data_IF_507295630096
#
_entry.id   IF_507295630096
#
_cell.length_a   1.000
_cell.length_b   1.000
_cell.length_c   1.000
_cell.angle_alpha   90.00
_cell.angle_beta   90.00
_cell.angle_gamma   90.00
#
_symmetry.space_group_name_H-M   'P 1'
#
loop_
_entity.id
_entity.type
_entity.pdbx_description
1 polymer ?
#
# COMPACT_ATOMS: atom_id res chain seq x y z
N UNK A 1 33.85 -15.53 -5.02
CA UNK A 1 33.10 -16.36 -4.49
C UNK A 1 31.66 -16.22 -5.35
N UNK A 2 31.52 -17.39 -6.14
CA UNK A 2 30.87 -17.53 -7.19
C UNK A 2 29.48 -16.99 -6.74
N UNK A 3 29.08 -15.54 -7.55
CA UNK A 3 27.45 -15.29 -7.37
C UNK A 3 26.22 -15.54 -7.83
N UNK A 4 26.56 -16.77 -8.87
CA UNK A 4 25.42 -17.35 -9.21
C UNK A 4 25.25 -19.10 -8.38
N UNK A 5 25.70 -18.68 -6.85
CA UNK A 5 25.23 -20.16 -6.34
C UNK A 5 23.59 -19.29 -5.56
N UNK A 6 23.37 -17.81 -5.84
CA UNK A 6 22.24 -17.51 -4.98
C UNK A 6 21.14 -17.42 -5.36
N UNK A 7 21.17 -18.41 -6.92
CA UNK A 7 19.34 -18.10 -7.86
C UNK A 7 18.56 -18.46 -7.26
N UNK A 8 18.67 -19.60 -6.20
CA UNK A 8 17.68 -20.53 -5.36
C UNK A 8 16.66 -18.65 -4.39
N UNK A 9 17.61 -18.35 -4.10
CA UNK A 9 17.18 -17.57 -3.02
C UNK A 9 16.33 -16.06 -3.80
N UNK A 10 16.83 -16.06 -4.75
CA UNK A 10 16.49 -14.60 -5.73
C UNK A 10 15.03 -15.32 -6.12
N UNK A 11 14.91 -16.68 -6.53
CA UNK A 11 14.04 -17.59 -7.05
C UNK A 11 12.61 -17.19 -5.89
N UNK A 12 13.38 -17.71 -4.61
CA UNK A 12 12.38 -18.10 -3.58
C UNK A 12 11.60 -16.45 -3.42
N UNK A 13 12.60 -15.58 -3.23
CA UNK A 13 11.88 -13.93 -3.03
C UNK A 13 10.74 -13.27 -3.95
N UNK A 14 11.08 -13.37 -5.49
CA UNK A 14 10.55 -13.34 -6.29
C UNK A 14 9.18 -14.48 -6.64
N UNK A 15 9.24 -15.91 -6.07
CA UNK A 15 8.03 -16.78 -5.96
C UNK A 15 7.31 -16.21 -5.16
N UNK A 16 7.68 -15.47 -3.73
CA UNK A 16 7.24 -15.39 -2.53
C UNK A 16 6.12 -14.01 -3.36
N UNK A 17 6.52 -12.96 -3.92
CA UNK A 17 5.96 -11.81 -4.75
C UNK A 17 4.72 -12.61 -5.55
N UNK A 18 4.89 -13.78 -6.32
CA UNK A 18 4.54 -14.09 -7.55
C UNK A 18 3.14 -14.66 -6.71
N UNK A 19 3.01 -15.62 -5.44
CA UNK A 19 2.06 -15.83 -4.98
C UNK A 19 1.31 -14.93 -4.30
N UNK A 20 1.81 -13.59 -3.40
CA UNK A 20 1.21 -12.83 -3.05
C UNK A 20 0.40 -12.49 -4.08
N UNK A 21 0.51 -12.21 -5.12
CA UNK A 21 -0.08 -11.49 -6.09
C UNK A 21 -1.10 -12.39 -6.78
N UNK A 22 -0.50 -13.63 -7.14
CA UNK A 22 -1.65 -14.96 -7.73
C UNK A 22 -2.84 -14.80 -6.71
N UNK A 23 -2.37 -14.75 -5.36
CA UNK A 23 -3.82 -15.20 -4.10
C UNK A 23 -4.48 -13.96 -4.37
N UNK A 24 -3.87 -12.69 -4.49
CA UNK A 24 -4.91 -11.98 -4.73
C UNK A 24 -5.74 -11.89 -5.90
N UNK A 25 -4.97 -12.00 -6.88
CA UNK A 25 -5.92 -11.99 -8.65
C UNK A 25 -6.64 -12.99 -8.05
N UNK A 26 -6.43 -14.31 -7.93
CA UNK A 26 -7.52 -15.04 -7.27
C UNK A 26 -8.55 -14.87 -6.53
N UNK A 27 -8.56 -14.45 -5.54
CA UNK A 27 -9.45 -13.70 -4.76
C UNK A 27 -10.36 -12.92 -5.54
N UNK A 28 -9.48 -11.95 -6.09
CA UNK A 28 -10.38 -11.24 -6.66
C UNK A 28 -11.27 -11.30 -8.03
N UNK A 29 -11.40 -12.41 -8.30
CA UNK A 29 -11.84 -13.00 -9.31
C UNK A 29 -13.03 -14.06 -9.24
N UNK A 30 -12.09 -14.34 -8.15
CA UNK A 30 -13.35 -15.52 -7.39
C UNK A 30 -14.71 -14.35 -6.48
N UNK A 31 -14.26 -13.65 -6.33
CA UNK A 31 -15.39 -12.44 -5.63
C UNK A 31 -16.00 -11.35 -6.47
N UNK A 32 -15.76 -11.56 -7.56
CA UNK A 32 -16.50 -9.94 -8.60
C UNK A 32 -17.19 -10.64 -10.09
N UNK A 33 -15.87 -11.99 -10.15
CA UNK A 33 -16.62 -12.70 -11.37
C UNK A 33 -16.99 -14.10 -11.15
N UNK A 34 -17.02 -14.54 -9.93
CA UNK A 34 -17.47 -16.05 -9.88
C UNK A 34 -16.61 -16.88 -10.25
N UNK A 35 -15.51 -16.55 -10.76
CA UNK A 35 -14.87 -17.58 -11.32
C UNK A 35 -14.05 -18.71 -10.05
N UNK A 36 -14.44 -19.99 -10.05
CA UNK A 36 -13.94 -20.81 -9.01
C UNK A 36 -13.76 -22.39 -9.50
N UNK A 37 -12.79 -22.61 -8.80
CA UNK A 37 -12.13 -24.53 -9.23
C UNK A 37 -11.10 -24.43 -8.98
N UNK A 38 -10.16 -25.75 -8.79
CA UNK A 38 -9.19 -26.25 -8.75
C UNK A 38 -8.04 -26.08 -9.74
N UNK A 39 -8.76 -26.02 -10.97
CA UNK A 39 -8.01 -26.03 -12.09
C UNK A 39 -7.96 -24.62 -12.75
N UNK A 40 -8.74 -23.59 -11.80
CA UNK A 40 -8.58 -21.78 -12.26
C UNK A 40 -7.36 -21.48 -11.54
N UNK A 41 -7.75 -22.08 -9.91
CA UNK A 41 -6.48 -21.58 -8.86
C UNK A 41 -5.14 -22.10 -9.62
N UNK A 42 -4.94 -23.37 -9.98
CA UNK A 42 -3.73 -23.77 -10.82
C UNK A 42 -2.73 -23.40 -11.53
N UNK A 43 -4.39 -22.20 -12.60
CA UNK A 43 -3.63 -21.75 -13.56
C UNK A 43 -3.14 -20.42 -13.11
N UNK A 44 -3.75 -20.17 -12.23
CA UNK A 44 -3.23 -18.47 -12.01
C UNK A 44 -1.76 -18.71 -11.31
N UNK A 45 -2.04 -19.32 -10.15
CA UNK A 45 -0.75 -19.38 -9.21
C UNK A 45 1.07 -20.19 -10.03
N UNK A 46 0.67 -20.93 -11.35
CA UNK A 46 1.20 -21.39 -12.44
C UNK A 46 1.82 -20.10 -13.58
N UNK A 47 1.06 -19.52 -13.44
CA UNK A 47 0.93 -18.51 -14.28
C UNK A 47 1.94 -17.09 -13.70
N UNK A 48 1.70 -16.96 -12.01
CA UNK A 48 2.81 -16.29 -11.68
C UNK A 48 3.81 -16.62 -11.31
N UNK A 49 4.03 -17.97 -11.34
CA UNK A 49 5.21 -18.84 -10.62
C UNK A 49 6.18 -19.22 -12.54
N UNK A 50 5.92 -19.35 -13.17
CA UNK A 50 6.43 -18.62 -14.32
C UNK A 50 6.85 -17.70 -14.38
N UNK A 51 5.92 -16.12 -14.08
CA UNK A 51 6.67 -15.03 -14.25
C UNK A 51 8.12 -14.81 -13.15
N UNK A 52 7.96 -15.31 -11.94
CA UNK A 52 9.13 -15.38 -11.09
C UNK A 52 10.36 -16.13 -11.56
N UNK A 53 9.99 -17.31 -12.00
CA UNK A 53 11.14 -18.33 -13.04
C UNK A 53 11.52 -17.19 -14.27
N UNK A 54 10.89 -17.07 -14.92
CA UNK A 54 11.72 -16.05 -15.96
C UNK A 54 12.35 -14.70 -15.35
N UNK A 55 12.20 -14.20 -14.53
CA UNK A 55 12.95 -13.18 -13.63
C UNK A 55 14.24 -13.16 -13.32
N UNK A 56 14.33 -14.74 -12.58
CA UNK A 56 15.29 -15.34 -11.72
C UNK A 56 15.95 -16.25 -12.76
N UNK A 57 15.52 -16.77 -13.51
CA UNK A 57 16.92 -17.32 -13.93
C UNK A 57 16.88 -17.31 -15.44
N UNK A 58 16.18 -16.43 -16.37
CA UNK A 58 16.19 -16.00 -17.51
C UNK A 58 17.30 -14.44 -17.64
N UNK A 59 16.58 -13.67 -16.48
CA UNK A 59 17.30 -12.26 -16.54
C UNK A 59 18.90 -12.41 -15.75
N UNK A 60 19.97 -12.96 -16.59
CA UNK A 60 20.89 -13.37 -15.84
C UNK A 60 21.39 -12.49 -15.36
N UNK A 61 21.29 -11.45 -14.60
CA UNK A 61 22.64 -10.54 -14.12
C UNK A 61 21.81 -10.11 -12.54
N UNK A 62 21.29 -10.74 -11.97
CA UNK A 62 20.71 -10.36 -10.99
C UNK A 62 21.48 -10.77 -9.99
N UNK A 63 22.43 -9.85 -9.22
CA UNK A 63 22.89 -10.74 -7.29
C UNK A 63 21.81 -10.51 -6.67
N UNK A 64 21.98 -11.16 -5.21
CA UNK A 64 20.89 -10.73 -4.51
C UNK A 64 20.89 -9.41 -3.65
N UNK A 65 21.45 -8.52 -3.90
CA UNK A 65 21.14 -7.29 -3.30
C UNK A 65 20.52 -7.13 -4.44
N UNK A 66 21.41 -6.67 -5.89
CA UNK A 66 20.31 -5.95 -7.12
C UNK A 66 18.77 -6.65 -7.12
N UNK A 67 18.67 -7.99 -7.14
CA UNK A 67 16.88 -8.41 -6.73
C UNK A 67 16.24 -7.66 -5.68
N UNK A 68 16.70 -7.73 -4.61
CA UNK A 68 16.42 -6.88 -2.93
C UNK A 68 15.70 -5.87 -3.09
N UNK A 69 16.94 -4.99 -4.47
CA UNK A 69 16.55 -3.22 -4.65
C UNK A 69 15.78 -3.61 -5.75
N UNK A 70 15.70 -4.27 -6.55
CA UNK A 70 14.95 -4.46 -7.75
C UNK A 70 13.42 -4.28 -7.31
N UNK A 71 13.08 -5.26 -6.40
CA UNK A 71 11.58 -5.51 -5.54
C UNK A 71 11.28 -4.47 -4.46
N UNK A 72 12.30 -3.53 -4.16
CA UNK A 72 12.19 -2.24 -3.25
C UNK A 72 11.59 -1.31 -4.53
N UNK A 73 12.19 -1.21 -5.22
CA UNK A 73 11.71 0.06 -6.47
C UNK A 73 10.44 -0.56 -7.06
N UNK A 74 9.96 -1.68 -7.04
CA UNK A 74 8.91 -2.33 -7.35
C UNK A 74 7.69 -1.46 -6.01
N UNK A 75 7.57 -1.63 -4.83
CA UNK A 75 7.64 -1.47 -3.73
C UNK A 75 7.03 -0.05 -3.91
N UNK A 76 8.38 1.06 -4.50
CA UNK A 76 8.17 1.98 -4.01
C UNK A 76 7.55 3.11 -5.16
N UNK A 77 6.96 2.08 -6.20
CA UNK A 77 5.93 2.83 -7.03
C UNK A 77 4.87 2.27 -6.85
N UNK A 78 4.49 0.95 -6.14
CA UNK A 78 3.28 1.06 -5.59
C UNK A 78 2.74 1.93 -4.43
N UNK A 79 3.50 1.93 -3.45
CA UNK A 79 3.41 3.34 -2.20
C UNK A 79 3.19 4.30 -2.60
N UNK A 80 4.11 4.84 -4.24
CA UNK A 80 3.70 6.26 -5.02
C UNK A 80 2.44 6.39 -5.35
N UNK A 81 1.92 5.10 -6.28
CA UNK A 81 0.89 5.04 -6.76
C UNK A 81 -0.40 5.33 -6.16
N UNK A 82 -0.27 4.21 -4.61
CA UNK A 82 -1.28 4.72 -3.55
C UNK A 82 -1.45 6.29 -3.34
N UNK A 83 -0.50 6.56 -2.94
CA UNK A 83 -0.40 8.21 -2.43
C UNK A 83 -0.89 9.32 -3.34
N UNK A 84 -0.78 8.95 -4.46
CA UNK A 84 -1.54 9.76 -5.55
C UNK A 84 -3.34 9.50 -5.83
N UNK A 85 -3.02 8.00 -5.53
CA UNK A 85 -4.67 7.80 -5.71
C UNK A 85 -5.69 8.24 -4.33
N UNK A 86 -5.16 8.09 -2.97
CA UNK A 86 -5.37 8.55 -1.66
C UNK A 86 -5.70 10.53 -2.21
N UNK A 87 -4.72 10.85 -3.03
CA UNK A 87 -4.74 12.46 -3.30
C UNK A 87 -6.06 12.92 -3.92
N UNK A 88 -6.22 12.22 -5.00
CA UNK A 88 -7.13 12.38 -6.10
C UNK A 88 -8.35 12.35 -5.06
N UNK A 89 -8.69 10.78 -4.86
CA UNK A 89 -10.00 10.40 -4.18
C UNK A 89 -10.46 11.42 -3.41
N UNK A 90 -9.42 11.48 -2.31
CA UNK A 90 -9.53 12.58 -1.12
C UNK A 90 -10.54 13.83 -1.28
N UNK A 91 -9.34 14.41 -2.30
CA UNK A 91 -9.91 15.95 -3.59
C UNK A 91 -11.24 15.72 -3.82
N UNK A 92 -11.49 14.95 -4.72
CA UNK A 92 -12.78 15.62 -5.13
C UNK A 92 -13.75 14.23 -4.74
N UNK A 93 -13.84 13.61 -3.62
CA UNK A 93 -14.46 13.03 -2.74
C UNK A 93 -15.04 14.02 -1.51
N UNK A 94 -14.49 14.75 -0.86
CA UNK A 94 -14.38 16.27 -0.48
C UNK A 94 -15.44 16.87 -0.91
N UNK A 95 -15.27 17.67 -2.50
CA UNK A 95 -16.03 18.46 -3.03
C UNK A 95 -17.08 18.12 -3.20
N UNK A 96 -17.21 17.02 -3.41
CA UNK A 96 -18.63 16.30 -3.79
C UNK A 96 -19.46 16.13 -2.49
N UNK A 97 -18.74 15.59 -1.06
CA UNK A 97 -19.19 15.82 0.26
C UNK A 97 -19.97 17.22 0.14
N UNK A 98 -18.53 18.75 0.09
CA UNK A 98 -19.39 19.69 0.19
C UNK A 98 -20.64 20.04 -0.34
N UNK A 99 -20.95 19.93 -1.80
CA UNK A 99 -21.85 20.07 -2.89
C UNK A 99 -23.01 19.39 -2.24
N UNK A 100 -22.65 18.09 -1.88
CA UNK A 100 -23.85 17.78 -1.15
C UNK A 100 -24.56 18.03 -0.15
N UNK A 101 -23.92 18.41 0.82
CA UNK A 101 -23.97 19.16 2.53
C UNK A 101 -24.24 20.15 2.14
N UNK A 102 -24.17 21.44 1.34
CA UNK A 102 -24.21 22.36 1.54
C UNK A 102 -25.56 22.66 0.03
N UNK A 103 -26.50 21.37 -0.43
CA UNK A 103 -27.73 21.35 -1.22
C UNK A 103 -26.98 22.18 -2.44
N UNK A 104 -25.69 21.72 -3.05
CA UNK A 104 -25.64 22.47 -4.35
C UNK A 104 -25.80 22.08 -5.28
N UNK A 105 -25.74 20.40 -4.89
CA UNK A 105 -25.94 19.46 -6.26
C UNK A 105 -27.44 19.80 -7.31
N UNK A 106 -28.32 20.00 -6.91
CA UNK A 106 -29.57 20.40 -7.57
C UNK A 106 -29.73 21.71 -8.20
N UNK A 107 -28.57 22.35 -7.84
CA UNK A 107 -28.16 23.64 -8.83
C UNK A 107 -27.63 23.47 -9.52
N UNK A 108 -25.93 22.38 -9.57
CA UNK A 108 -25.27 22.47 -10.72
C UNK A 108 -25.98 20.99 -11.77
N UNK A 109 -26.36 20.25 -11.64
CA UNK A 109 -26.81 19.23 -11.73
C UNK A 109 -28.14 18.75 -12.26
N UNK A 110 -28.12 17.86 -13.02
CA UNK A 110 -29.72 17.53 -13.04
C UNK A 110 -30.21 16.22 -12.03
N UNK A 111 -31.72 16.14 -11.96
CA UNK A 111 -31.79 14.88 -10.57
C UNK A 111 -31.67 13.31 -10.78
N UNK A 112 -31.45 12.99 -12.00
CA UNK A 112 -30.45 11.86 -12.03
C UNK A 112 -29.17 11.89 -11.40
N UNK A 113 -28.23 12.71 -12.35
CA UNK A 113 -26.74 12.75 -11.59
C UNK A 113 -27.16 13.15 -10.00
N UNK A 114 -27.59 13.89 -9.57
CA UNK A 114 -27.83 14.45 -8.02
C UNK A 114 -28.43 12.93 -7.20
N UNK A 115 -28.64 12.11 -7.97
CA UNK A 115 -29.58 10.52 -7.19
C UNK A 115 -27.98 10.09 -7.32
N UNK A 116 -27.33 9.60 -8.59
CA UNK A 116 -26.23 9.15 -8.41
C UNK A 116 -25.05 9.17 -7.48
N UNK A 117 -24.78 10.72 -7.52
CA UNK A 117 -23.63 11.31 -6.76
C UNK A 117 -24.06 10.98 -5.35
N UNK A 118 -25.60 10.92 -4.43
CA UNK A 118 -25.70 10.47 -3.31
C UNK A 118 -25.48 9.29 -3.16
N UNK A 119 -25.11 8.46 -4.38
CA UNK A 119 -25.19 6.50 -4.45
C UNK A 119 -23.45 6.36 -3.68
N UNK A 120 -23.06 5.74 -2.81
CA UNK A 120 -21.75 5.61 -2.84
C UNK A 120 -21.43 4.75 -3.01
N UNK A 121 -22.04 3.11 -4.28
CA UNK A 121 -21.75 2.39 -5.11
C UNK A 121 -21.32 3.21 -6.25
N UNK A 122 -22.43 4.42 -6.80
CA UNK A 122 -21.54 5.09 -7.80
C UNK A 122 -20.85 5.69 -7.76
N UNK A 123 -20.58 6.73 -6.95
CA UNK A 123 -19.53 7.41 -6.46
C UNK A 123 -18.01 6.45 -6.04
N UNK A 124 -18.26 5.45 -5.67
CA UNK A 124 -17.00 4.40 -5.51
C UNK A 124 -16.42 3.61 -7.00
N UNK A 125 -17.39 3.72 -8.07
CA UNK A 125 -17.49 2.63 -9.17
C UNK A 125 -17.26 3.90 -10.29
N UNK A 126 -17.27 5.12 -10.39
CA UNK A 126 -17.56 5.85 -11.65
C UNK A 126 -16.58 6.86 -11.38
N UNK A 127 -15.81 7.30 -10.07
CA UNK A 127 -15.26 8.19 -9.99
C UNK A 127 -13.99 7.89 -9.04
N UNK A 128 -14.35 7.16 -7.97
CA UNK A 128 -13.54 6.41 -7.14
C UNK A 128 -12.53 5.60 -7.80
N UNK A 129 -12.95 4.72 -8.63
CA UNK A 129 -11.94 4.01 -9.44
C UNK A 129 -11.26 4.77 -10.64
N UNK A 130 -12.10 5.51 -11.66
CA UNK A 130 -11.13 6.11 -12.00
C UNK A 130 -9.99 6.85 -11.62
N UNK A 131 -9.77 7.55 -10.89
CA UNK A 131 -8.92 8.50 -9.74
C UNK A 131 -8.17 7.08 -9.21
N UNK A 132 -8.19 6.16 -8.77
CA UNK A 132 -7.08 5.37 -8.60
C UNK A 132 -6.36 4.76 -9.49
N UNK A 133 -6.79 4.82 -10.97
CA UNK A 133 -6.45 4.30 -11.83
C UNK A 133 -5.11 5.57 -12.54
N UNK A 134 -6.26 6.91 -12.41
CA UNK A 134 -4.97 7.79 -12.61
C UNK A 134 -4.45 8.38 -11.59
N UNK A 135 -4.26 8.13 -10.54
CA UNK A 135 -3.12 7.64 -9.32
C UNK A 135 -1.91 7.13 -9.60
N UNK A 136 -2.21 5.55 -10.30
CA UNK A 136 -1.02 4.57 -10.71
C UNK A 136 -0.29 5.31 -11.75
N UNK A 137 -1.10 6.35 -12.80
CA UNK A 137 -0.18 6.83 -14.16
C UNK A 137 0.23 8.01 -13.71
N UNK A 138 -0.16 8.46 -12.98
CA UNK A 138 0.52 9.65 -12.26
C UNK A 138 1.93 9.41 -11.75
N UNK A 139 1.97 8.24 -11.18
CA UNK A 139 3.08 7.43 -10.59
C UNK A 139 4.20 7.03 -11.40
N UNK A 140 3.96 7.21 -12.46
CA UNK A 140 4.47 6.99 -13.42
C UNK A 140 5.80 8.30 -13.72
N UNK A 141 5.33 8.90 -13.80
CA UNK A 141 5.79 10.35 -14.38
C UNK A 141 6.34 11.03 -13.16
N UNK A 142 5.58 11.11 -11.95
CA UNK A 142 6.08 11.22 -10.99
C UNK A 142 7.16 10.84 -9.76
N UNK A 143 8.65 11.53 -9.84
CA UNK A 143 9.67 10.90 -8.86
C UNK A 143 9.38 10.68 -7.60
N UNK A 144 7.94 11.89 -6.69
CA UNK A 144 8.55 11.92 -5.72
C UNK A 144 7.48 11.07 -5.01
N UNK A 145 7.84 10.82 -3.70
CA UNK A 145 6.92 9.90 -2.49
C UNK A 145 5.53 10.98 -2.29
N UNK A 146 5.17 11.71 -2.32
CA UNK A 146 4.59 12.81 -1.38
C UNK A 146 4.04 12.55 -0.14
N UNK A 147 4.77 11.92 0.59
CA UNK A 147 4.84 11.98 1.67
C UNK A 147 4.52 13.87 2.63
N UNK A 148 5.29 14.34 1.90
CA UNK A 148 5.93 15.66 3.01
C UNK A 148 4.30 16.33 2.40
N UNK A 149 3.76 16.41 0.86
CA UNK A 149 2.66 17.08 0.33
C UNK A 149 1.51 16.66 1.25
N UNK A 150 1.49 15.36 1.55
CA UNK A 150 0.19 14.86 1.94
C UNK A 150 0.24 15.36 3.46
N UNK A 151 1.20 15.25 4.49
CA UNK A 151 1.43 15.64 5.46
C UNK A 151 1.18 17.26 5.61
N UNK A 152 1.51 17.89 4.46
CA UNK A 152 1.18 19.70 4.52
C UNK A 152 -0.18 19.70 4.20
N UNK A 153 -0.50 18.70 3.63
CA UNK A 153 -2.44 19.07 3.21
C UNK A 153 -2.82 18.81 4.21
N UNK A 154 -2.87 17.56 5.49
CA UNK A 154 -3.44 17.26 6.56
C UNK A 154 -3.38 18.52 7.11
N UNK A 155 -2.12 19.14 7.30
CA UNK A 155 -1.97 20.22 8.63
C UNK A 155 -2.51 21.60 7.77
N UNK A 156 -2.82 21.91 6.80
CA UNK A 156 -3.78 22.59 6.07
C UNK A 156 -4.85 22.44 6.16
N UNK A 157 -5.42 21.74 6.59
CA UNK A 157 -7.26 20.60 6.58
C UNK A 157 -7.11 20.77 7.87
N UNK A 158 -6.52 20.71 8.96
CA UNK A 158 -6.84 20.67 10.34
C UNK A 158 -7.11 22.63 10.69
N UNK A 159 -5.80 22.95 10.01
CA UNK A 159 -5.86 24.59 10.23
C UNK A 159 -7.21 25.02 9.54
N UNK A 160 -7.92 24.63 8.56
CA UNK A 160 -8.97 25.18 8.05
C UNK A 160 -10.32 24.53 8.89
N UNK A 161 -10.15 23.69 9.27
CA UNK A 161 -11.37 23.07 10.53
C UNK A 161 -10.91 23.75 11.75
N UNK A 162 -9.96 24.21 12.11
CA UNK A 162 -10.27 25.15 13.49
C UNK A 162 -10.66 26.39 12.79
N UNK A 163 -10.28 27.18 11.84
CA UNK A 163 -10.84 28.26 11.56
C UNK A 163 -12.03 28.07 11.11
N UNK A 164 -12.69 27.02 10.57
CA UNK A 164 -14.38 26.96 10.44
C UNK A 164 -14.77 27.07 11.68
N UNK A 165 -14.57 26.43 12.53
CA UNK A 165 -14.98 26.04 13.85
C UNK A 165 -15.29 27.16 14.66
N UNK A 166 -14.34 28.07 15.04
CA UNK A 166 -14.17 28.97 15.96
C UNK A 166 -14.16 30.31 15.29
N UNK A 167 -14.23 30.40 14.27
CA UNK A 167 -14.00 31.51 13.55
C UNK A 167 -15.66 32.02 13.19
N UNK A 168 -16.03 30.62 12.29
CA UNK A 168 -17.72 30.63 11.38
C UNK A 168 -18.48 29.89 12.44
N UNK A 169 -18.12 29.23 13.41
CA UNK A 169 -19.39 28.30 13.77
C UNK A 169 -19.84 27.36 12.92
N UNK A 170 -18.73 26.62 12.29
CA UNK A 170 -19.02 25.39 10.98
C UNK A 170 -18.47 24.26 11.24
N UNK A 171 -18.86 23.23 11.44
CA UNK A 171 -17.98 22.11 11.03
C UNK A 171 -19.53 20.79 10.56
N UNK A 172 -18.68 20.69 9.68
CA UNK A 172 -18.85 19.03 8.90
C UNK A 172 -18.32 17.84 9.46
N UNK A 173 -19.06 16.94 8.97
CA UNK A 173 -18.68 15.50 9.39
C UNK A 173 -17.33 15.05 8.41
N UNK A 174 -17.80 15.84 7.06
CA UNK A 174 -16.75 15.63 5.82
C UNK A 174 -15.23 16.28 6.09
N UNK A 175 -15.24 17.06 6.92
CA UNK A 175 -13.78 17.55 7.11
C UNK A 175 -13.28 16.57 7.96
N UNK A 176 -13.86 15.73 9.28
CA UNK A 176 -12.93 14.65 9.78
C UNK A 176 -12.64 13.73 9.03
N UNK A 177 -13.95 13.38 8.47
CA UNK A 177 -13.25 11.67 6.81
C UNK A 177 -11.94 12.41 5.98
N UNK A 178 -12.51 13.73 5.59
CA UNK A 178 -10.62 13.92 4.88
C UNK A 178 -9.31 14.11 5.41
N UNK A 179 -9.56 14.71 6.64
CA UNK A 179 -8.06 14.31 7.90
C UNK A 179 -7.92 12.57 8.24
N UNK A 180 -9.05 11.99 8.81
CA UNK A 180 -8.84 11.24 9.02
C UNK A 180 -8.29 9.99 7.94
N UNK A 181 -8.71 9.98 6.43
CA UNK A 181 -8.17 9.46 5.39
C UNK A 181 -7.00 9.75 4.77
N UNK A 182 -6.84 11.00 4.69
CA UNK A 182 -4.84 10.89 4.77
C UNK A 182 -4.09 10.95 5.63
N UNK A 183 -4.28 10.97 6.43
CA UNK A 183 -3.49 10.52 7.54
C UNK A 183 -3.19 9.21 7.68
N UNK A 184 -4.42 8.60 7.89
CA UNK A 184 -4.37 6.90 7.74
C UNK A 184 -3.75 6.39 6.66
N UNK A 185 -3.45 6.68 5.25
CA UNK A 185 -2.55 6.92 4.44
C UNK A 185 -1.24 6.62 4.40
N UNK A 186 -1.19 8.25 5.01
CA UNK A 186 0.24 8.71 5.76
C UNK A 186 1.08 7.81 6.08
N UNK A 187 0.79 7.20 7.71
CA UNK A 187 1.30 6.06 8.10
C UNK A 187 0.99 4.78 7.64
N UNK A 188 0.14 4.48 7.19
CA UNK A 188 -0.21 2.79 6.67
C UNK A 188 1.06 2.75 5.61
N UNK A 189 0.95 3.65 4.44
CA UNK A 189 1.64 3.78 3.09
C UNK A 189 2.93 3.78 3.37
N UNK A 190 3.55 4.60 3.97
CA UNK A 190 4.65 5.22 4.23
C UNK A 190 5.22 4.00 4.95
N UNK A 191 4.91 3.39 6.03
CA UNK A 191 5.68 2.14 6.62
C UNK A 191 6.50 1.18 6.05
N UNK A 192 6.39 0.67 4.57
CA UNK A 192 7.55 0.29 4.17
C UNK A 192 8.55 0.96 3.54
N UNK A 193 8.15 2.12 3.56
CA UNK A 193 9.44 2.92 3.22
C UNK A 193 10.42 3.57 4.09
N UNK A 194 10.00 3.65 4.98
CA UNK A 194 10.59 4.13 6.77
C UNK A 194 11.37 2.62 7.34
N UNK A 195 10.86 1.29 6.67
CA UNK A 195 11.53 0.23 6.98
C UNK A 195 12.56 0.28 5.91
N UNK A 196 12.36 0.42 4.93
CA UNK A 196 13.89 0.28 4.08
C UNK A 196 14.78 1.70 4.40
N UNK A 197 14.30 2.39 4.77
CA UNK A 197 15.20 3.82 5.02
C UNK A 197 15.70 3.85 6.39
N UNK A 198 15.26 2.78 6.87
CA UNK A 198 16.18 2.61 8.56
C UNK A 198 15.45 4.02 9.51
N UNK A 199 14.54 4.42 9.49
CA UNK A 199 13.87 5.68 10.08
C UNK A 199 12.95 5.71 11.37
N UNK A 200 13.62 4.52 11.69
CA UNK A 200 12.88 4.25 12.73
C UNK A 200 13.93 4.36 13.72
N UNK A 201 13.96 4.49 15.17
CA UNK A 201 14.49 4.89 16.24
C UNK A 201 14.87 3.68 17.18
N UNK A 202 16.39 3.10 16.87
CA UNK A 202 16.61 1.93 17.82
C UNK A 202 17.42 1.96 18.81
N UNK A 203 16.50 1.41 19.82
CA UNK A 203 17.39 1.31 20.62
C UNK A 203 18.31 -0.16 20.55
N UNK A 204 19.48 -0.03 19.93
CA UNK A 204 19.97 -1.39 19.49
C UNK A 204 20.96 -1.97 20.31
N UNK A 205 21.27 -1.62 21.64
CA UNK A 205 22.72 -1.63 22.28
C UNK A 205 23.53 -3.13 22.29
N UNK A 206 22.43 -4.08 22.45
CA UNK A 206 22.97 -5.34 21.42
C UNK A 206 23.30 -5.68 20.23
N UNK A 207 22.28 -5.07 19.59
CA UNK A 207 22.34 -5.88 17.74
C UNK A 207 23.77 -4.85 17.15
N UNK A 208 23.79 -3.10 18.07
CA UNK A 208 25.01 -2.33 17.61
C UNK A 208 26.59 -3.25 17.94
N UNK A 209 26.58 -3.98 18.80
CA UNK A 209 27.96 -4.85 19.09
C UNK A 209 28.12 -5.77 18.03
N UNK A 210 26.90 -6.58 17.12
CA UNK A 210 27.07 -7.52 16.41
C UNK A 210 28.24 -7.37 15.15
N UNK A 211 28.88 -8.24 15.03
CA UNK A 211 29.28 -8.12 13.81
C UNK A 211 28.49 -8.18 12.24
N UNK A 212 28.46 -7.13 11.32
CA UNK A 212 28.20 -6.58 10.17
C UNK A 212 27.39 -8.34 9.28
N UNK A 213 27.91 -9.52 9.80
CA UNK A 213 27.57 -10.88 9.01
C UNK A 213 26.35 -11.04 9.76
N UNK A 214 26.87 -10.70 11.22
CA UNK A 214 25.34 -11.46 12.22
C UNK A 214 24.67 -10.51 12.21
N UNK A 215 24.74 -9.11 11.97
CA UNK A 215 23.43 -8.23 12.01
C UNK A 215 22.46 -8.79 10.52
N UNK A 216 23.14 -9.09 9.28
CA UNK A 216 22.75 -9.64 8.38
C UNK A 216 21.12 -11.02 8.50
N UNK A 217 22.72 -12.00 9.47
CA UNK A 217 21.88 -12.74 9.78
C UNK A 217 20.48 -12.90 10.37
N UNK A 218 20.84 -11.82 11.75
CA UNK A 218 19.12 -11.42 12.26
C UNK A 218 18.61 -10.81 12.05
N UNK A 219 18.93 -9.58 10.56
CA UNK A 219 17.71 -8.91 10.09
C UNK A 219 16.40 -10.25 8.97
N UNK A 220 18.08 -10.59 8.39
CA UNK A 220 17.41 -12.18 7.50
C UNK A 220 16.13 -12.65 8.27
N UNK A 221 16.72 -13.19 9.17
CA UNK A 221 15.90 -14.51 10.09
C UNK A 221 14.40 -13.74 11.13
N UNK A 222 14.95 -12.61 11.19
CA UNK A 222 13.69 -11.34 11.48
C UNK A 222 12.69 -11.19 10.49
N UNK A 223 13.16 -10.87 9.50
CA UNK A 223 12.20 -10.45 8.17
C UNK A 223 11.22 -11.85 7.94
N UNK A 224 11.99 -12.82 7.95
CA UNK A 224 11.13 -14.16 7.43
C UNK A 224 10.18 -14.56 8.68
N UNK A 225 10.77 -14.77 9.91
CA UNK A 225 10.00 -14.97 11.45
C UNK A 225 8.96 -14.14 11.81
N UNK A 226 9.44 -12.74 11.78
CA UNK A 226 8.40 -11.60 12.25
C UNK A 226 7.65 -10.98 11.28
N UNK A 227 8.39 -10.52 10.15
CA UNK A 227 7.82 -10.05 9.41
C UNK A 227 6.86 -10.50 8.26
N UNK A 228 7.35 -11.39 7.60
CA UNK A 228 6.64 -12.08 6.81
C UNK A 228 5.61 -12.76 6.90
N UNK A 229 5.61 -13.62 8.23
CA UNK A 229 4.88 -13.92 9.06
C UNK A 229 3.25 -13.11 9.43
N UNK A 230 3.73 -12.05 10.36
CA UNK A 230 2.67 -10.99 10.34
C UNK A 230 1.84 -10.65 9.16
N UNK A 231 2.40 -10.25 8.03
CA UNK A 231 1.94 -10.14 6.55
C UNK A 231 1.18 -10.52 6.30
N UNK A 232 1.50 -12.35 5.94
CA UNK A 232 0.82 -13.46 6.11
C UNK A 232 -0.12 -13.05 6.33
N UNK A 233 -0.57 -13.63 7.78
CA UNK A 233 -1.21 -13.82 8.67
C UNK A 233 -2.20 -12.80 8.70
N UNK A 234 -1.88 -11.50 8.70
CA UNK A 234 -3.39 -10.16 7.84
C UNK A 234 -4.29 -10.47 6.85
N UNK A 235 -2.57 -10.69 5.45
CA UNK A 235 -3.27 -10.94 4.13
C UNK A 235 -4.57 -12.56 3.88
N UNK A 236 -4.06 -13.56 4.66
CA UNK A 236 -5.00 -14.54 4.44
C UNK A 236 -6.32 -14.23 5.26
N UNK A 237 -6.57 -13.50 6.53
CA UNK A 237 -7.62 -13.46 7.34
C UNK A 237 -8.02 -12.33 6.50
N UNK A 238 -7.94 -11.23 6.02
CA UNK A 238 -8.25 -10.23 5.86
C UNK A 238 -8.96 -10.30 4.22
N UNK A 239 -8.46 -10.98 3.73
CA UNK A 239 -8.95 -11.43 2.33
C UNK A 239 -9.89 -12.49 2.40
N UNK A 240 -10.10 -13.61 3.02
CA UNK A 240 -10.41 -14.73 3.30
C UNK A 240 -12.25 -14.70 3.38
N UNK A 241 -12.21 -14.44 1.81
CA UNK A 241 -14.09 -14.76 1.22
C UNK A 241 -14.82 -13.11 0.89
N UNK A 242 -15.81 -13.43 1.42
CA UNK A 242 -16.87 -12.20 0.96
C UNK A 242 -16.90 -11.33 2.12
N UNK A 243 -17.09 -12.40 3.09
CA UNK A 243 -17.18 -11.80 4.67
C UNK A 243 -16.14 -11.01 5.82
N UNK A 244 -15.11 -11.57 4.85
CA UNK A 244 -13.46 -11.37 5.71
C UNK A 244 -13.22 -9.73 5.81
N UNK A 245 -13.13 -9.35 6.90
CA UNK A 245 -12.63 -7.48 7.18
C UNK A 245 -12.23 -6.43 6.05
N UNK A 246 -11.43 -6.78 5.34
CA UNK A 246 -11.23 -6.69 3.84
C UNK A 246 -12.02 -6.14 3.08
N UNK A 247 -12.74 -7.22 2.73
CA UNK A 247 -13.47 -7.35 1.34
C UNK A 247 -14.62 -7.20 1.27
N UNK A 248 -15.58 -7.18 2.72
CA UNK A 248 -16.72 -7.15 3.05
C UNK A 248 -17.21 -5.38 3.08
N UNK A 249 -16.28 -4.82 3.70
CA UNK A 249 -16.73 -3.40 3.31
C UNK A 249 -16.44 -2.77 2.10
N UNK A 250 -15.31 -2.65 1.16
CA UNK A 250 -15.34 -2.71 0.00
C UNK A 250 -16.51 -3.30 -1.14
N UNK A 251 -17.00 -4.70 -0.82
CA UNK A 251 -18.18 -5.14 -1.44
C UNK A 251 -19.75 -4.16 -1.07
N UNK A 252 -19.68 -3.72 -0.10
CA UNK A 252 -20.47 -3.14 -0.12
C UNK A 252 -21.12 -1.71 -0.42
N UNK A 253 -19.42 -1.41 -0.26
CA UNK A 253 -19.01 0.45 -0.38
C UNK A 253 -19.43 1.19 0.91
N UNK A 254 -19.35 0.35 1.99
CA UNK A 254 -19.45 0.79 3.24
C UNK A 254 -18.87 2.30 4.15
N UNK A 255 -20.13 2.83 4.16
CA UNK A 255 -20.02 4.45 4.49
C UNK A 255 -19.93 4.56 5.79
N UNK A 256 -19.60 5.72 6.65
CA UNK A 256 -19.26 6.25 7.75
C UNK A 256 -20.37 6.07 8.71
N UNK A 257 -20.80 6.31 9.86
CA UNK A 257 -21.97 6.82 10.40
C UNK A 257 -22.56 8.07 10.04
N UNK A 258 -22.10 9.27 9.81
CA UNK A 258 -22.04 10.08 9.24
C UNK A 258 -23.49 9.98 7.89
N UNK A 259 -23.38 8.87 7.50
CA UNK A 259 -23.97 8.45 6.21
C UNK A 259 -23.37 9.77 4.96
N UNK A 260 -24.72 10.27 4.39
CA UNK A 260 -24.74 11.30 3.30
C UNK A 260 -23.69 12.45 3.96
N UNK A 261 -24.02 12.96 4.77
CA UNK A 261 -22.79 13.88 5.24
C UNK A 261 -21.63 13.68 5.35
N UNK A 262 -21.34 12.80 5.82
CA UNK A 262 -19.78 12.24 5.17
C UNK A 262 -19.29 12.35 3.73
N UNK A 263 -17.78 11.92 4.09
CA UNK A 263 -17.09 11.32 2.44
C UNK A 263 -17.51 9.64 2.78
N UNK A 264 -17.16 9.31 1.38
CA UNK A 264 -17.73 7.85 0.88
C UNK A 264 -16.31 7.45 1.19
N UNK A 265 -15.83 7.40 1.70
CA UNK A 265 -13.85 6.79 1.55
C UNK A 265 -14.01 5.68 2.94
N UNK A 266 -14.68 5.07 3.78
CA UNK A 266 -14.69 4.66 4.58
C UNK A 266 -14.64 2.86 4.77
N UNK A 267 -15.01 2.65 3.54
CA UNK A 267 -14.85 1.18 2.33
C UNK A 267 -12.54 1.40 1.79
N UNK A 268 -12.40 2.12 1.40
CA UNK A 268 -10.89 2.93 1.62
C UNK A 268 -10.10 2.16 2.66
N UNK A 269 -10.66 2.96 3.67
CA UNK A 269 -9.78 2.94 5.14
C UNK A 269 -9.97 1.52 5.60
N UNK A 270 -10.45 0.75 5.34
CA UNK A 270 -10.93 -0.55 6.06
C UNK A 270 -9.99 -1.40 4.95
N UNK A 271 -9.94 -1.00 3.50
CA UNK A 271 -8.67 -2.17 2.54
C UNK A 271 -7.06 -1.10 3.02
N UNK A 272 -6.86 0.00 3.78
CA UNK A 272 -5.73 0.27 4.09
C UNK A 272 -4.66 -0.79 4.88
N UNK A 273 -5.34 -1.66 5.69
CA UNK A 273 -4.62 -2.64 6.61
C UNK A 273 -3.78 -3.50 5.59
N UNK A 274 -5.31 -3.71 4.31
CA UNK A 274 -4.34 -4.78 3.62
C UNK A 274 -3.30 -3.98 2.70
N UNK A 275 -3.68 -2.97 1.87
CA UNK A 275 -2.55 -2.27 1.22
C UNK A 275 -0.87 -2.17 2.21
N UNK A 276 -1.50 -1.99 3.80
CA UNK A 276 0.06 -2.09 4.35
C UNK A 276 0.44 -3.14 4.57
N UNK A 277 -0.19 -4.28 5.01
CA UNK A 277 0.26 -5.74 4.48
C UNK A 277 0.99 -5.91 3.27
N UNK A 278 0.62 -5.77 2.28
CA UNK A 278 0.47 -5.91 1.03
C UNK A 278 2.63 -5.38 0.69
N UNK A 279 2.77 -4.40 1.12
CA UNK A 279 4.07 -3.43 0.63
C UNK A 279 4.57 -3.81 1.80
N UNK A 280 4.23 -4.27 2.97
CA UNK A 280 5.40 -4.46 3.86
C UNK A 280 5.48 -5.68 3.72
N UNK A 281 4.90 -6.67 3.15
CA UNK A 281 5.11 -7.97 2.96
C UNK A 281 6.32 -8.15 2.23
N UNK A 282 6.06 -6.95 0.50
CA UNK A 282 6.85 -6.68 -0.27
C UNK A 282 8.78 -6.28 0.12
N UNK A 283 8.69 -5.41 0.95
CA UNK A 283 9.34 -4.76 1.74
C UNK A 283 10.17 -5.83 2.70
N UNK A 284 9.71 -6.86 3.41
CA UNK A 284 10.62 -7.67 3.87
C UNK A 284 10.63 -8.87 2.97
N UNK A 285 10.56 -8.85 1.92
CA UNK A 285 10.96 -10.21 0.37
C UNK A 285 12.54 -9.13 0.13
N UNK A 286 12.16 -7.66 0.35
CA UNK A 286 13.38 -6.92 -0.53
C UNK A 286 14.36 -7.29 0.32
N UNK A 287 14.33 -6.90 1.97
CA UNK A 287 15.23 -6.97 2.96
C UNK A 287 15.95 -8.12 3.61
N UNK A 288 14.97 -9.28 3.03
CA UNK A 288 15.69 -9.82 3.51
C UNK A 288 16.80 -10.68 2.34
N UNK A 289 16.73 -10.85 1.17
CA UNK A 289 17.42 -10.49 0.07
C UNK A 289 18.80 -9.85 0.10
N UNK A 290 18.51 -9.01 0.56
CA UNK A 290 19.51 -7.08 1.01
C UNK A 290 20.66 -7.98 2.21
N UNK A 291 19.90 -8.06 3.48
CA UNK A 291 20.28 -8.69 4.65
C UNK A 291 20.62 -10.15 4.44
N UNK A 292 20.58 -10.88 3.48
CA UNK A 292 21.32 -12.27 3.21
C UNK A 292 22.17 -11.83 2.26
N UNK A 293 22.70 -10.77 1.38
CA UNK A 293 23.49 -10.70 0.86
C UNK A 293 24.59 -9.91 1.82
N UNK A 294 24.45 -9.14 2.50
CA UNK A 294 25.37 -8.54 3.72
C UNK A 294 25.53 -10.10 4.68
N UNK A 295 25.17 -11.04 4.75
CA UNK A 295 25.33 -12.10 5.33
C UNK A 295 26.63 -12.70 4.77
N UNK A 296 26.63 -12.89 3.62
CA UNK A 296 26.85 -13.88 3.05
C UNK A 296 28.42 -12.99 2.32
N UNK A 297 28.58 -11.26 2.80
CA UNK A 297 29.63 -10.65 2.82
C UNK A 297 29.76 -9.96 1.03
N UNK A 298 28.32 -9.91 0.23
CA UNK A 298 28.68 -9.02 -1.02
C UNK A 298 29.18 -7.83 -0.72
N UNK A 299 29.67 -7.35 -1.77
CA UNK A 299 29.61 -5.80 -2.11
C UNK A 299 28.94 -4.67 -1.74
N UNK A 300 28.93 -3.98 -1.15
CA UNK A 300 27.88 -2.46 -1.70
C UNK A 300 27.20 -2.37 -0.38
N UNK A 301 27.62 -3.62 0.65
CA UNK A 301 26.77 -2.88 1.99
C UNK A 301 26.26 -1.78 2.50
N UNK A 302 24.73 -0.89 2.78
CA UNK A 302 24.50 -0.19 2.90
C UNK A 302 25.11 0.39 4.46
N UNK A 303 25.94 1.72 4.39
CA UNK A 303 26.49 2.13 5.91
C UNK A 303 25.05 2.73 6.43
N UNK A 304 24.71 2.77 7.28
CA UNK A 304 23.23 2.95 8.11
C UNK A 304 24.27 4.16 9.00
N UNK A 305 23.72 5.59 8.64
CA UNK A 305 23.69 6.62 9.47
C UNK A 305 24.58 7.80 8.99
N UNK A 306 24.94 7.71 7.66
CA UNK A 306 25.70 8.51 7.06
C UNK A 306 24.68 9.27 6.32
N UNK A 307 23.81 9.19 5.84
CA UNK A 307 22.82 10.20 5.09
C UNK A 307 21.49 10.89 5.87
N UNK A 308 21.40 10.66 7.47
CA UNK A 308 20.50 11.06 7.63
C UNK A 308 20.98 13.07 8.15
N UNK A 309 21.70 13.48 7.60
CA UNK A 309 21.83 14.67 7.36
C UNK A 309 22.19 15.76 6.16
N UNK A 310 20.81 15.75 5.48
CA UNK A 310 20.41 16.59 4.53
C UNK A 310 19.00 16.62 4.22
#
# INVERSE_FOLDING_TARGET
MDENKNTHFIFLGWLSIAFLFAFLTKNYLSLYLGLQGGLFTSLVYVLFALGAFYKSYLVKSSTLRKSGEDIHHLNLYLVRALFFAVLFVGIVDMFIAVLRVEQILPILFNDVNVANLTRPSFVGTFIHFPLIILGFLAALYSKTLGFTWLALLIVAAELVIVICRFVFSYEQALMGDLVRYWYAALFLFSSAYTLYDEGHVRVDVVYAGLSEKSKGLVNAAGSVILGLSTCITIIIVGFNGKTAILNKPVLVFEISQAGTVGMFVKYHLAYFLGIFAITMFIQFVSYFLISLADYKGHSGARKVGVNAAH
#
